data_IF_580047174869
#
_entry.id   IF_580047174869
#
_cell.length_a   1.000
_cell.length_b   1.000
_cell.length_c   1.000
_cell.angle_alpha   90.00
_cell.angle_beta   90.00
_cell.angle_gamma   90.00
#
_symmetry.space_group_name_H-M   'P 1'
#
loop_
_entity.id
_entity.type
_entity.pdbx_description
1 polymer ?
#
# COMPACT_ATOMS: atom_id res chain seq x y z
N UNK A 1 -12.60 3.26 -18.54
CA UNK A 1 -11.17 3.42 -17.62
C UNK A 1 -9.84 4.53 -18.15
N UNK A 2 -10.01 5.24 -17.02
CA UNK A 2 -9.07 6.40 -17.32
C UNK A 2 -8.21 7.13 -16.05
N UNK A 3 -7.05 7.21 -16.60
CA UNK A 3 -6.04 7.93 -15.23
C UNK A 3 -6.67 9.61 -15.17
N UNK A 4 -7.04 9.60 -14.03
CA UNK A 4 -7.49 11.27 -13.85
C UNK A 4 -6.64 12.30 -13.96
N UNK A 5 -7.07 12.90 -14.50
CA UNK A 5 -5.95 14.61 -14.43
C UNK A 5 -6.39 15.50 -13.44
N UNK A 6 -5.14 16.29 -13.62
CA UNK A 6 -5.14 17.82 -12.62
C UNK A 6 -6.91 17.51 -11.89
N UNK A 7 -7.73 18.50 -13.06
CA UNK A 7 -8.79 18.98 -12.61
C UNK A 7 -9.70 17.84 -12.42
N UNK A 8 -9.48 16.72 -12.62
CA UNK A 8 -10.57 15.39 -12.13
C UNK A 8 -9.99 15.46 -11.00
N UNK A 9 -9.15 14.72 -10.67
CA UNK A 9 -8.44 15.41 -9.11
C UNK A 9 -8.53 15.95 -8.16
N UNK A 10 -9.11 17.83 -8.40
CA UNK A 10 -9.71 18.43 -7.72
C UNK A 10 -11.30 18.34 -7.85
N UNK A 11 -12.07 17.97 -9.00
CA UNK A 11 -13.44 17.36 -8.32
C UNK A 11 -13.48 16.01 -7.85
N UNK A 12 -13.07 15.45 -8.22
CA UNK A 12 -13.16 14.31 -7.33
C UNK A 12 -12.80 14.63 -5.27
N UNK A 13 -11.72 15.72 -4.98
CA UNK A 13 -11.74 16.30 -3.64
C UNK A 13 -12.86 16.90 -3.30
N UNK A 14 -12.87 17.78 -4.59
CA UNK A 14 -14.48 18.67 -3.87
C UNK A 14 -15.42 18.21 -3.65
N UNK A 15 -15.69 16.53 -4.39
CA UNK A 15 -17.33 15.87 -4.13
C UNK A 15 -17.36 15.31 -2.63
N UNK A 16 -15.80 14.97 -1.79
CA UNK A 16 -15.61 14.50 -1.19
C UNK A 16 -15.54 12.58 -1.66
N UNK A 17 -14.89 12.43 -2.99
CA UNK A 17 -14.57 11.01 -2.81
C UNK A 17 -13.00 10.78 -2.74
N UNK A 18 -12.33 11.80 -2.35
CA UNK A 18 -10.86 11.65 -2.06
C UNK A 18 -10.37 12.80 -1.06
N UNK A 19 -9.36 12.65 -0.30
CA UNK A 19 -9.18 13.44 0.75
C UNK A 19 -7.77 12.76 1.24
N UNK A 20 -7.62 14.49 1.69
CA UNK A 20 -5.66 13.62 2.31
C UNK A 20 -6.10 14.74 3.02
N UNK A 21 -5.07 14.72 4.52
CA UNK A 21 -4.78 15.04 5.99
C UNK A 21 -3.01 14.73 6.46
N UNK A 22 -2.42 16.25 6.60
CA UNK A 22 -3.13 17.45 5.61
C UNK A 22 -3.54 17.97 4.28
N UNK A 23 -3.91 18.54 4.02
CA UNK A 23 -4.57 19.22 2.18
C UNK A 23 -3.36 19.11 2.09
N UNK A 24 -3.55 19.22 0.53
CA UNK A 24 -2.66 19.14 -0.52
C UNK A 24 -2.23 20.56 -0.58
N UNK A 25 -0.57 20.94 -1.05
CA UNK A 25 -0.68 22.51 -1.01
C UNK A 25 -0.17 21.90 -2.78
N UNK A 26 0.02 23.40 -3.61
CA UNK A 26 0.18 23.29 -4.45
C UNK A 26 1.48 23.05 -5.67
N UNK A 27 2.46 22.33 -4.84
CA UNK A 27 3.64 21.54 -5.56
C UNK A 27 3.13 20.23 -5.17
N UNK A 28 2.12 19.64 -4.81
CA UNK A 28 2.06 18.73 -4.55
C UNK A 28 0.92 17.82 -5.89
N UNK A 29 -0.02 18.83 -6.80
CA UNK A 29 -0.36 18.49 -7.79
C UNK A 29 0.07 18.77 -8.95
N UNK A 30 0.05 17.11 -9.77
CA UNK A 30 0.63 17.29 -11.03
C UNK A 30 0.02 17.01 -12.22
N UNK A 31 0.20 17.44 -13.57
CA UNK A 31 -0.51 17.12 -14.39
C UNK A 31 -2.06 16.00 -14.65
N UNK A 32 -1.58 14.59 -13.87
CA UNK A 32 -2.08 13.53 -13.79
C UNK A 32 -1.53 12.77 -12.38
N UNK A 33 -1.07 13.56 -11.50
CA UNK A 33 -0.78 12.86 -9.77
C UNK A 33 -0.88 13.24 -9.15
N UNK A 34 -0.54 13.00 -7.31
CA UNK A 34 -0.62 13.54 -6.48
C UNK A 34 0.69 13.42 -6.04
N UNK A 35 2.05 14.32 -5.89
CA UNK A 35 3.10 13.93 -5.04
C UNK A 35 2.88 13.56 -3.64
N UNK A 36 3.47 12.58 -3.09
CA UNK A 36 3.37 12.53 -1.52
C UNK A 36 4.57 12.77 -1.04
N UNK A 37 4.50 13.29 0.55
CA UNK A 37 5.28 13.58 1.63
C UNK A 37 5.83 12.41 2.55
N UNK A 38 7.41 12.66 2.33
CA UNK A 38 7.76 11.89 3.61
C UNK A 38 6.67 11.97 4.99
N UNK A 39 7.03 11.60 5.87
CA UNK A 39 6.22 12.00 6.79
C UNK A 39 7.34 11.62 8.06
N UNK A 40 6.88 11.46 9.28
CA UNK A 40 8.36 11.63 10.33
C UNK A 40 8.72 10.40 10.69
N UNK A 41 7.82 9.20 10.87
CA UNK A 41 8.34 7.90 11.30
C UNK A 41 8.89 7.88 9.90
N UNK A 42 9.68 6.34 10.66
CA UNK A 42 11.45 5.80 9.93
C UNK A 42 10.88 4.46 10.21
N UNK A 43 11.29 3.32 9.71
CA UNK A 43 11.38 1.51 10.31
C UNK A 43 12.58 1.30 9.73
N UNK A 44 13.36 0.92 10.72
CA UNK A 44 14.63 0.33 10.07
C UNK A 44 14.44 -1.12 10.74
N UNK A 45 14.67 -2.00 9.11
CA UNK A 45 14.71 -3.73 10.07
C UNK A 45 15.57 -3.88 10.44
N UNK A 46 15.23 -4.56 12.16
CA UNK A 46 16.85 -5.02 12.64
C UNK A 46 17.28 -6.43 12.20
N UNK A 47 19.13 -6.39 11.82
CA UNK A 47 19.44 -7.26 11.21
C UNK A 47 19.58 -8.32 11.81
N UNK A 48 19.61 -7.93 13.31
CA UNK A 48 20.24 -8.57 14.49
C UNK A 48 19.33 -8.52 16.06
N UNK A 49 19.55 -9.51 17.38
CA UNK A 49 18.79 -9.26 18.34
C UNK A 49 20.01 -9.65 19.37
N UNK A 50 20.58 -9.11 20.60
CA UNK A 50 20.45 -9.97 21.96
C UNK A 50 19.83 -11.39 22.62
N UNK A 51 19.82 -12.19 22.73
CA UNK A 51 18.81 -12.86 23.35
C UNK A 51 20.19 -13.87 24.47
N UNK A 52 19.36 -14.09 25.44
CA UNK A 52 20.21 -15.13 26.39
C UNK A 52 21.67 -16.00 26.03
N UNK A 53 21.28 -16.10 24.95
CA UNK A 53 22.55 -17.19 24.03
C UNK A 53 23.32 -16.21 23.30
N UNK A 54 23.50 -14.89 23.62
CA UNK A 54 24.08 -13.77 22.89
C UNK A 54 23.56 -13.78 21.46
N UNK A 55 24.42 -13.02 20.32
CA UNK A 55 23.76 -12.20 19.21
C UNK A 55 22.86 -13.18 18.17
N UNK A 56 21.70 -13.03 17.76
CA UNK A 56 20.94 -14.07 16.93
C UNK A 56 20.51 -12.86 15.91
N UNK A 57 20.54 -13.70 14.86
CA UNK A 57 20.28 -12.82 13.26
C UNK A 57 18.38 -13.03 13.59
N UNK A 58 17.93 -11.45 12.76
CA UNK A 58 16.60 -11.43 13.20
C UNK A 58 15.86 -12.16 11.54
N UNK A 59 15.27 -12.72 11.79
CA UNK A 59 14.42 -14.16 10.67
C UNK A 59 13.25 -13.31 10.44
N UNK A 60 12.87 -13.39 9.32
CA UNK A 60 11.38 -12.89 8.54
C UNK A 60 10.86 -13.72 7.68
N UNK A 61 10.21 -14.68 8.48
CA UNK A 61 9.07 -15.47 8.21
C UNK A 61 7.57 -15.52 7.81
N UNK A 62 7.58 -15.10 7.35
CA UNK A 62 5.50 -15.08 7.17
C UNK A 62 4.84 -15.96 7.08
N UNK A 63 5.61 -17.09 7.24
CA UNK A 63 4.27 -18.79 7.38
C UNK A 63 4.88 -18.90 8.56
N UNK A 64 5.80 -18.44 9.72
CA UNK A 64 6.01 -18.42 11.11
C UNK A 64 5.12 -17.28 11.76
N UNK A 65 3.91 -17.75 11.77
CA UNK A 65 3.88 -15.99 12.95
C UNK A 65 3.46 -16.38 14.30
N UNK A 66 4.07 -17.65 15.06
CA UNK A 66 4.33 -18.17 16.21
C UNK A 66 5.19 -16.70 17.37
N UNK A 67 5.99 -16.44 16.50
CA UNK A 67 7.10 -15.19 17.29
C UNK A 67 6.89 -14.25 16.71
N UNK A 68 6.38 -13.40 17.33
CA UNK A 68 6.14 -11.66 17.46
C UNK A 68 7.43 -11.30 17.60
N UNK A 69 8.55 -11.07 16.33
CA UNK A 69 9.53 -10.38 16.66
C UNK A 69 9.35 -9.11 16.87
N UNK A 70 9.92 -8.14 17.81
CA UNK A 70 10.35 -6.87 17.34
C UNK A 70 11.37 -6.54 16.34
N UNK A 71 10.94 -6.76 15.21
CA UNK A 71 12.18 -6.93 14.05
C UNK A 71 12.88 -5.33 13.15
N UNK A 72 11.56 -4.36 13.98
CA UNK A 72 11.86 -3.39 13.54
C UNK A 72 12.63 -1.65 14.83
N UNK A 73 13.23 -1.35 14.55
CA UNK A 73 13.70 0.25 15.18
C UNK A 73 13.03 1.25 14.66
N UNK A 74 12.35 1.69 15.05
CA UNK A 74 11.73 3.06 14.50
C UNK A 74 12.02 4.42 15.36
N UNK A 75 12.09 5.12 14.39
CA UNK A 75 12.96 6.78 14.44
C UNK A 75 12.03 8.03 14.46
N UNK A 76 11.78 8.71 15.26
CA UNK A 76 10.24 9.63 14.81
C UNK A 76 11.39 10.76 14.48
N UNK A 77 11.47 11.53 13.40
CA UNK A 77 12.18 12.84 13.43
C UNK A 77 11.55 13.97 12.92
N UNK A 78 11.51 15.05 13.44
CA UNK A 78 11.16 16.18 13.54
C UNK A 78 11.72 17.15 12.04
N UNK A 79 10.56 17.73 11.63
CA UNK A 79 10.95 18.89 10.40
C UNK A 79 12.23 19.50 10.40
N UNK A 80 12.97 19.37 9.81
CA UNK A 80 14.01 20.17 9.54
C UNK A 80 15.34 19.57 9.90
N UNK A 81 14.75 18.05 10.41
CA UNK A 81 15.84 16.92 10.50
C UNK A 81 16.28 16.31 9.22
N UNK A 82 16.84 15.31 9.14
CA UNK A 82 17.69 14.35 8.34
C UNK A 82 17.28 12.98 8.47
N UNK A 83 16.91 11.98 8.00
CA UNK A 83 17.38 10.90 7.66
C UNK A 83 18.46 10.50 6.78
N UNK A 84 20.01 9.71 6.76
CA UNK A 84 20.60 9.41 5.59
C UNK A 84 20.70 7.76 5.86
N UNK A 85 19.96 7.34 4.45
CA UNK A 85 19.75 6.64 4.16
C UNK A 85 21.21 5.92 3.56
N UNK A 86 21.93 4.75 4.08
CA UNK A 86 22.95 4.31 3.58
C UNK A 86 22.78 3.18 2.67
N UNK A 87 24.28 3.38 1.80
CA UNK A 87 24.00 2.46 0.50
C UNK A 87 23.97 1.09 0.69
N UNK A 88 22.76 0.45 -0.02
CA UNK A 88 22.08 -0.89 0.63
C UNK A 88 21.04 -0.77 1.59
N UNK A 89 21.10 0.33 2.32
CA UNK A 89 19.79 0.13 3.22
C UNK A 89 18.19 -0.11 2.23
N UNK A 90 17.75 -1.04 3.34
CA UNK A 90 16.22 -0.67 3.41
C UNK A 90 15.44 -0.07 4.49
N UNK A 91 14.80 0.97 4.07
CA UNK A 91 13.71 1.12 5.21
C UNK A 91 12.41 0.99 5.24
N UNK A 92 11.65 1.36 5.68
CA UNK A 92 10.05 1.77 5.73
C UNK A 92 10.02 3.37 6.09
N UNK A 93 8.80 4.10 5.51
CA UNK A 93 8.84 5.68 5.46
C UNK A 93 7.39 5.93 5.92
N UNK A 94 6.50 6.49 6.94
CA UNK A 94 5.89 6.85 6.65
C UNK A 94 5.07 7.69 5.67
N UNK A 95 4.24 7.96 5.13
CA UNK A 95 3.72 9.21 4.66
C UNK A 95 3.64 10.90 5.43
N UNK A 96 3.22 11.78 5.33
CA UNK A 96 2.57 12.63 5.86
C UNK A 96 1.32 12.87 5.86
N UNK A 97 0.99 12.61 4.79
CA UNK A 97 -0.37 12.91 3.93
C UNK A 97 -1.05 11.31 4.43
N UNK A 98 -2.35 11.64 5.13
CA UNK A 98 -3.17 10.26 5.95
C UNK A 98 -4.15 10.48 4.51
N UNK A 99 -4.41 9.23 3.82
CA UNK A 99 -4.94 9.28 2.35
C UNK A 99 -6.64 8.55 2.66
N UNK A 100 -8.04 9.16 2.32
CA UNK A 100 -8.79 8.98 2.14
C UNK A 100 -9.55 8.67 0.95
N UNK A 101 -9.69 7.32 0.53
CA UNK A 101 -10.88 6.62 -0.77
C UNK A 101 -11.73 6.71 -0.75
N UNK A 102 -12.81 7.34 -0.80
CA UNK A 102 -14.38 7.36 0.09
C UNK A 102 -15.02 7.14 -1.70
N UNK A 103 -14.68 6.71 -2.14
CA UNK A 103 -15.36 6.27 -3.47
C UNK A 103 -14.67 4.39 -4.09
N UNK A 104 -15.82 3.92 -4.20
CA UNK A 104 -15.26 2.36 -4.89
C UNK A 104 -15.27 2.43 -6.69
N UNK A 105 -15.66 3.79 -7.02
CA UNK A 105 -14.99 3.85 -8.20
C UNK A 105 -13.64 4.35 -8.27
N UNK A 106 -12.54 4.46 -7.66
CA UNK A 106 -11.40 5.12 -7.02
C UNK A 106 -10.24 4.00 -6.93
N UNK A 107 -9.31 3.72 -7.56
CA UNK A 107 -8.23 3.07 -7.08
C UNK A 107 -6.65 3.90 -7.61
N UNK A 108 -5.92 3.96 -6.54
CA UNK A 108 -4.44 4.29 -6.84
C UNK A 108 -3.67 3.40 -7.33
N UNK A 109 -2.15 4.04 -7.94
CA UNK A 109 -1.44 3.10 -7.94
C UNK A 109 0.65 4.12 -7.16
N UNK A 110 0.90 3.68 -6.21
CA UNK A 110 1.77 4.71 -6.11
C UNK A 110 3.28 4.64 -6.89
N UNK A 111 3.74 5.57 -7.35
CA UNK A 111 5.22 5.35 -7.92
C UNK A 111 5.63 5.89 -7.81
N UNK A 112 6.81 5.61 -7.83
CA UNK A 112 8.34 6.73 -7.62
C UNK A 112 8.43 8.02 -7.80
N UNK A 113 9.06 9.17 -7.67
CA UNK A 113 8.98 10.26 -8.36
C UNK A 113 10.62 10.28 -8.96
N UNK A 114 10.43 10.17 -10.51
CA UNK A 114 11.54 10.38 -11.42
C UNK A 114 13.02 11.20 -10.84
N UNK A 115 12.82 12.26 -10.22
CA UNK A 115 13.62 12.61 -9.02
C UNK A 115 14.11 11.83 -8.23
N UNK A 116 13.36 11.37 -7.28
CA UNK A 116 13.73 10.49 -6.50
C UNK A 116 14.68 9.49 -7.33
N UNK A 117 13.87 8.77 -8.12
CA UNK A 117 14.69 7.42 -8.78
C UNK A 117 15.74 7.83 -9.16
N UNK A 118 16.17 9.34 -9.94
CA UNK A 118 17.23 9.45 -10.44
C UNK A 118 18.61 9.84 -9.05
N UNK A 119 18.55 9.88 -8.22
CA UNK A 119 19.15 10.09 -7.11
C UNK A 119 19.83 8.46 -6.73
N UNK A 120 19.31 7.50 -7.15
CA UNK A 120 19.73 5.91 -6.97
C UNK A 120 18.93 5.04 -5.87
N UNK A 121 17.29 6.19 -5.38
CA UNK A 121 16.74 5.88 -4.78
C UNK A 121 15.33 4.95 -5.41
N UNK A 122 15.11 2.83 -4.73
CA UNK A 122 13.83 2.73 -5.23
C UNK A 122 13.18 2.95 -4.20
N UNK A 123 11.61 3.03 -4.99
CA UNK A 123 10.85 2.78 -3.89
C UNK A 123 9.49 1.84 -4.66
N UNK A 124 8.71 0.59 -3.79
CA UNK A 124 8.22 -0.40 -4.54
C UNK A 124 6.73 0.21 -4.92
N UNK A 125 6.25 0.36 -5.88
CA UNK A 125 5.19 0.39 -6.10
C UNK A 125 3.72 -0.56 -5.55
N UNK A 126 2.69 0.50 -5.21
CA UNK A 126 1.79 -0.30 -4.54
C UNK A 126 0.13 -0.20 -4.83
N UNK A 127 -0.72 -0.71 -5.22
CA UNK A 127 -2.08 -0.68 -5.53
C UNK A 127 -2.69 0.18 -4.06
N UNK A 128 -3.39 0.60 -4.45
CA UNK A 128 -4.17 1.41 -2.90
C UNK A 128 -5.79 0.99 -3.56
N UNK A 129 -6.13 0.33 -3.09
CA UNK A 129 -7.84 0.04 -3.02
C UNK A 129 -8.79 1.13 -3.00
N UNK A 130 -10.19 0.57 -3.52
CA UNK A 130 -10.95 1.82 -3.30
C UNK A 130 -11.77 2.13 -1.46
N UNK A 131 -12.02 2.51 -0.74
CA UNK A 131 -12.46 2.94 0.18
C UNK A 131 -11.32 2.76 1.36
N UNK A 132 -9.91 2.48 0.41
CA UNK A 132 -8.62 3.20 1.61
C UNK A 132 -9.10 3.92 2.45
N UNK A 133 -7.97 3.93 3.84
CA UNK A 133 -8.08 5.28 4.50
C UNK A 133 -6.77 4.90 5.83
N UNK A 134 -6.15 5.50 5.45
CA UNK A 134 -4.62 5.20 5.89
C UNK A 134 -3.42 5.98 5.67
N UNK A 135 -2.67 6.17 6.17
CA UNK A 135 -1.00 7.04 5.91
C UNK A 135 -0.46 5.16 5.29
N UNK A 136 0.20 5.58 4.31
CA UNK A 136 1.15 5.05 3.99
C UNK A 136 2.29 4.55 4.23
N UNK A 137 2.85 3.24 4.33
CA UNK A 137 4.12 2.76 4.75
C UNK A 137 4.68 2.95 3.21
N UNK A 138 5.86 3.57 3.02
CA UNK A 138 6.85 3.16 1.81
C UNK A 138 7.85 2.45 1.83
N UNK A 139 8.45 1.29 1.15
CA UNK A 139 9.64 0.85 1.35
C UNK A 139 10.34 1.35 0.25
N UNK A 140 11.89 1.96 1.12
CA UNK A 140 12.57 2.37 0.23
C UNK A 140 14.17 2.19 0.11
N UNK A 141 14.38 1.82 -0.76
CA UNK A 141 15.89 1.23 -0.97
C UNK A 141 17.13 2.30 -1.73
N UNK A 142 18.40 2.46 -1.06
CA UNK A 142 19.23 3.17 -1.50
C UNK A 142 20.28 2.36 -2.42
N UNK A 143 19.80 2.46 -4.13
CA UNK A 143 20.82 1.85 -4.61
C UNK A 143 22.04 1.43 -5.15
N UNK A 144 22.79 3.15 -4.82
CA UNK A 144 23.97 3.44 -4.90
C UNK A 144 24.82 2.87 -3.90
N UNK A 145 26.14 2.46 -4.59
CA UNK A 145 26.95 1.68 -4.00
C UNK A 145 28.21 2.33 -2.85
N UNK A 146 27.65 3.66 -2.85
CA UNK A 146 29.20 4.22 -1.77
C UNK A 146 28.40 5.79 -1.82
N UNK A 147 27.00 6.20 -2.04
CA UNK A 147 26.66 7.18 -1.77
C UNK A 147 25.66 7.23 -0.53
N UNK A 148 25.77 7.75 0.53
CA UNK A 148 24.67 8.23 1.64
C UNK A 148 23.78 8.87 1.00
N UNK A 149 22.54 8.86 0.91
CA UNK A 149 21.12 9.88 0.23
C UNK A 149 20.42 10.53 1.67
N UNK A 150 20.33 11.63 1.70
CA UNK A 150 19.83 12.08 2.64
C UNK A 150 17.93 12.55 2.67
N UNK A 151 17.24 12.08 3.26
CA UNK A 151 15.87 12.35 3.25
C UNK A 151 15.43 12.85 4.24
N UNK A 152 14.52 13.98 4.39
CA UNK A 152 13.70 14.84 4.66
C UNK A 152 12.27 14.67 5.03
N UNK A 153 11.86 14.92 6.32
CA UNK A 153 10.26 14.75 6.71
C UNK A 153 10.04 15.94 5.91
N UNK A 154 8.51 16.27 5.10
CA UNK A 154 8.29 16.84 4.39
C UNK A 154 8.94 16.83 2.74
N UNK A 155 9.55 16.11 2.89
CA UNK A 155 10.28 16.18 0.89
C UNK A 155 8.98 15.09 0.39
N UNK A 156 8.82 15.41 -0.88
CA UNK A 156 8.42 14.99 -2.00
C UNK A 156 8.74 13.62 -2.53
N UNK A 157 8.40 12.49 -1.97
CA UNK A 157 9.07 10.80 -2.13
C UNK A 157 8.57 10.08 -3.72
N UNK A 158 6.98 10.26 -3.65
CA UNK A 158 6.66 9.31 -4.45
C UNK A 158 5.13 10.05 -5.14
N UNK A 159 4.77 9.64 -6.11
CA UNK A 159 3.46 10.19 -6.45
C UNK A 159 2.45 8.91 -6.74
N UNK A 160 0.87 9.22 -6.37
CA UNK A 160 -0.16 8.52 -6.69
C UNK A 160 -0.92 8.67 -7.84
N UNK A 161 -0.71 7.75 -8.64
CA UNK A 161 -1.27 7.96 -9.73
C UNK A 161 -2.93 7.69 -9.99
N UNK A 162 -4.05 8.24 -9.97
CA UNK A 162 -5.44 7.62 -9.80
C UNK A 162 -6.42 7.22 -11.09
N UNK A 163 -6.65 6.27 -10.80
CA UNK A 163 -7.96 5.72 -12.22
C UNK A 163 -9.33 5.25 -11.60
N UNK A 164 -10.53 5.65 -12.47
CA UNK A 164 -11.48 5.28 -12.30
C UNK A 164 -11.69 3.82 -12.85
N UNK A 165 -12.39 3.11 -12.22
CA UNK A 165 -12.72 1.67 -12.75
C UNK A 165 -14.03 2.19 -13.81
N UNK A 166 -14.18 0.22 -13.90
CA UNK A 166 -15.52 0.53 -15.20
C UNK A 166 -16.46 0.61 -14.56
N UNK A 167 -16.58 -0.61 -13.08
CA UNK A 167 -18.03 -0.62 -11.86
C UNK A 167 -17.52 0.02 -10.67
N UNK A 168 -18.43 0.54 -10.05
CA UNK A 168 -18.27 0.31 -8.59
C UNK A 168 -18.47 -0.02 -7.63
N UNK A 169 -17.33 -0.87 -7.14
CA UNK A 169 -17.67 -1.83 -5.45
C UNK A 169 -18.65 -0.65 -4.77
N UNK A 170 -19.18 -1.86 -3.99
CA UNK A 170 -19.75 -1.01 -3.04
C UNK A 170 -18.84 -1.30 -1.63
N UNK A 171 -19.08 -0.96 -0.18
CA UNK A 171 -18.21 -0.45 0.62
C UNK A 171 -18.36 -1.75 1.31
N UNK A 172 -19.04 -2.91 1.03
CA UNK A 172 -18.97 -4.23 1.92
C UNK A 172 -17.97 -5.09 0.43
N UNK A 173 -18.10 -5.05 -0.66
CA UNK A 173 -17.25 -5.77 -1.18
C UNK A 173 -16.26 -5.57 -1.19
N UNK A 174 -15.52 -3.75 -1.13
CA UNK A 174 -14.19 -3.24 -0.57
C UNK A 174 -13.17 -4.22 0.34
N UNK A 175 -13.99 -4.44 1.25
CA UNK A 175 -13.62 -5.22 2.40
C UNK A 175 -13.38 -6.94 2.20
N UNK A 176 -13.38 -7.54 0.91
CA UNK A 176 -13.16 -8.43 0.37
C UNK A 176 -11.93 -8.53 0.01
N UNK A 177 -10.76 -9.23 0.77
CA UNK A 177 -9.59 -9.18 -0.02
C UNK A 177 -9.55 -10.89 0.09
N UNK A 178 -10.35 -11.44 -0.60
CA UNK A 178 -9.96 -13.04 -0.79
C UNK A 178 -10.75 -13.30 0.29
N UNK A 179 -10.43 -14.15 0.94
CA UNK A 179 -10.87 -14.67 2.39
C UNK A 179 -10.15 -13.50 3.60
N UNK A 180 -9.50 -13.01 3.17
CA UNK A 180 -9.38 -12.08 4.55
C UNK A 180 -9.71 -10.50 4.75
N UNK A 181 -9.64 -9.92 5.40
CA UNK A 181 -10.05 -8.08 5.30
C UNK A 181 -8.53 -7.54 5.39
N UNK A 182 -8.91 -6.21 4.88
CA UNK A 182 -8.14 -5.57 4.26
C UNK A 182 -6.93 -5.58 5.71
N UNK A 183 -5.87 -5.77 5.36
CA UNK A 183 -4.39 -5.94 6.33
C UNK A 183 -4.21 -4.54 6.67
N UNK A 184 -4.29 -3.20 6.00
CA UNK A 184 -3.58 -2.40 6.55
C UNK A 184 -4.67 -1.18 6.19
N UNK A 185 -5.89 -1.16 6.45
CA UNK A 185 -7.29 -0.33 6.79
C UNK A 185 -7.07 0.40 7.73
N UNK A 186 -6.75 1.63 8.06
CA UNK A 186 -6.90 2.44 9.02
C UNK A 186 -5.13 3.01 9.94
N UNK A 187 -4.66 2.28 9.38
CA UNK A 187 -3.27 2.44 9.46
C UNK A 187 -2.45 3.93 9.60
N UNK A 188 -2.08 4.09 11.03
CA UNK A 188 -1.78 5.71 11.14
C UNK A 188 0.24 5.71 10.69
N UNK A 189 0.52 6.62 10.97
CA UNK A 189 1.85 6.79 10.29
C UNK A 189 3.00 6.20 11.55
N UNK A 190 2.62 5.79 12.81
CA UNK A 190 3.74 5.65 13.66
C UNK A 190 3.24 4.27 14.05
N UNK A 191 2.27 3.36 13.37
CA UNK A 191 1.67 2.09 13.55
C UNK A 191 2.34 1.59 12.17
N UNK A 192 3.30 0.13 12.32
CA UNK A 192 3.51 -0.51 11.59
C UNK A 192 3.71 -2.39 12.34
N UNK A 193 2.87 -2.64 11.71
CA UNK A 193 3.01 -3.74 12.05
C UNK A 193 3.03 -5.11 10.83
N UNK A 194 3.49 -6.08 10.83
CA UNK A 194 3.36 -7.01 9.83
C UNK A 194 2.01 -7.89 10.00
N UNK A 195 1.07 -7.99 9.01
CA UNK A 195 0.10 -8.59 9.22
C UNK A 195 0.36 -9.92 8.25
N UNK A 196 0.23 -10.99 8.97
CA UNK A 196 0.41 -12.43 8.23
C UNK A 196 -0.85 -12.61 7.33
N UNK A 197 -1.05 -13.68 6.78
CA UNK A 197 -1.86 -14.39 5.66
C UNK A 197 -2.96 -14.91 6.35
N UNK A 198 -3.92 -15.17 5.92
CA UNK A 198 -5.06 -16.23 6.84
C UNK A 198 -4.12 -17.77 7.51
N UNK A 199 -4.14 -18.14 9.05
CA UNK A 199 -3.31 -19.41 9.41
C UNK A 199 -3.99 -20.24 8.55
N UNK A 200 -5.47 -20.78 7.89
CA UNK A 200 -5.40 -22.05 7.05
C UNK A 200 -4.72 -21.51 5.59
N UNK A 201 -4.56 -20.95 4.94
CA UNK A 201 -3.64 -21.05 3.84
C UNK A 201 -2.33 -20.90 3.99
N UNK A 202 -1.68 -19.97 5.36
CA UNK A 202 -0.33 -20.88 5.89
C UNK A 202 0.07 -22.15 5.91
N UNK A 203 -0.57 -22.49 7.00
CA UNK A 203 -0.54 -23.83 7.55
C UNK A 203 -0.27 -24.95 6.09
N UNK A 204 -1.16 -24.46 4.88
CA UNK A 204 -1.45 -25.95 3.99
C UNK A 204 -0.60 -25.56 3.17
N UNK A 205 0.28 -23.94 2.54
CA UNK A 205 1.52 -23.89 2.06
C UNK A 205 2.86 -24.39 3.42
N UNK A 206 2.72 -24.44 3.86
CA UNK A 206 4.05 -24.67 5.32
C UNK A 206 4.04 -26.62 5.22
N UNK A 207 2.95 -26.55 4.88
CA UNK A 207 2.86 -28.39 4.98
C UNK A 207 2.89 -28.94 4.02
N UNK A 208 3.40 -28.42 2.36
CA UNK A 208 3.03 -28.55 1.42
C UNK A 208 1.75 -28.98 0.69
N UNK A 209 0.72 -28.92 1.20
CA UNK A 209 -0.59 -29.18 0.82
C UNK A 209 -1.17 -27.92 -0.17
N UNK A 210 -0.47 -27.69 -1.50
CA UNK A 210 -0.94 -27.29 -2.25
C UNK A 210 -1.87 -27.51 -3.16
N UNK A 211 -1.87 -28.88 -3.53
CA UNK A 211 -3.21 -29.54 -4.38
C UNK A 211 -4.25 -29.56 -3.07
N UNK A 212 -4.35 -29.91 -2.14
CA UNK A 212 -5.62 -29.80 -1.24
C UNK A 212 -6.38 -28.28 -1.13
N UNK A 213 -5.36 -26.68 -0.79
CA UNK A 213 -5.73 -25.59 -1.21
C UNK A 213 -6.87 -25.10 -2.19
N UNK A 214 -5.73 -25.40 -3.14
CA UNK A 214 -6.06 -25.39 -4.64
C UNK A 214 -8.22 -26.02 -4.80
N UNK A 215 -8.25 -27.43 -4.53
CA UNK A 215 -9.16 -27.56 -4.12
C UNK A 215 -10.34 -26.98 -3.32
N UNK A 216 -9.98 -26.64 -1.95
CA UNK A 216 -10.75 -26.23 -1.10
C UNK A 216 -11.28 -25.15 -1.18
N UNK A 217 -10.54 -24.09 -1.71
CA UNK A 217 -10.30 -22.92 -1.85
C UNK A 217 -10.99 -22.30 -3.66
N UNK A 218 -11.01 -23.57 -4.54
CA UNK A 218 -11.46 -22.72 -5.67
C UNK A 218 -12.32 -22.05 -5.80
N UNK A 219 -12.21 -21.00 -7.13
CA UNK A 219 -13.16 -19.69 -7.17
C UNK A 219 -14.00 -20.19 -8.57
N UNK A 220 -15.49 -20.67 -7.34
CA UNK A 220 -16.31 -20.54 -8.92
C UNK A 220 -16.73 -19.42 -9.71
N UNK A 221 -16.67 -19.44 -11.38
CA UNK A 221 -16.84 -19.06 -11.93
C UNK A 221 -18.19 -19.38 -12.37
N UNK A 222 -19.41 -18.57 -12.01
CA UNK A 222 -20.47 -19.20 -12.21
C UNK A 222 -20.75 -18.19 -13.61
N UNK A 223 -21.14 -18.98 -14.68
CA UNK A 223 -21.39 -18.80 -16.22
C UNK A 223 -22.86 -17.79 -15.73
N UNK A 224 -22.38 -16.00 -16.00
CA UNK A 224 -23.92 -15.24 -16.30
C UNK A 224 -24.45 -15.66 -17.41
N UNK A 225 -25.80 -16.29 -16.48
CA UNK A 225 -27.12 -17.28 -17.48
C UNK A 225 -27.34 -15.65 -18.66
N UNK A 226 -26.68 -15.76 -19.82
CA UNK A 226 -27.51 -15.00 -21.03
C UNK A 226 -28.63 -14.63 -20.86
N UNK A 227 -29.27 -13.53 -20.54
CA UNK A 227 -30.59 -13.42 -20.54
C UNK A 227 -31.71 -13.71 -21.22
N UNK A 228 -32.72 -14.65 -20.77
CA UNK A 228 -33.38 -14.78 -21.00
C UNK A 228 -34.59 -13.60 -22.17
N UNK A 229 -34.25 -13.56 -24.03
CA UNK A 229 -35.33 -13.40 -24.73
C UNK A 229 -36.73 -12.69 -23.98
N UNK A 230 -36.79 -11.69 -23.87
CA UNK A 230 -38.16 -11.49 -23.93
C UNK A 230 -38.61 -11.48 -25.13
N UNK A 231 -39.32 -12.73 -25.60
CA UNK A 231 -40.20 -12.63 -26.44
C UNK A 231 -41.41 -11.79 -26.36
N UNK A 232 -41.30 -10.58 -26.80
CA UNK A 232 -42.65 -9.95 -27.32
C UNK A 232 -43.88 -11.09 -27.96
N UNK A 233 -45.31 -11.10 -27.36
CA UNK A 233 -46.04 -12.19 -28.10
C UNK A 233 -46.59 -11.09 -29.10
N UNK A 234 -46.50 -11.43 -29.99
CA UNK A 234 -47.35 -10.77 -31.53
C UNK A 234 -48.83 -11.23 -31.10
N UNK A 235 -49.36 -10.00 -30.66
CA UNK A 235 -50.95 -9.84 -31.13
C UNK A 235 -51.32 -9.74 -32.43
N UNK A 236 -52.13 -10.70 -32.88
CA UNK A 236 -53.29 -10.76 -33.52
C UNK A 236 -54.08 -9.37 -33.98
#
# INVERSE_FOLDING_TARGET
>A
MGILTRNEILTAIRKGELAFEPGLDQFQLQPAAVDIRVGTNFFIPKAWSFGETGRTGMNIDHLNNEEKHDVLDSLHLKPGQTFELLPGEFILISTLEKISMKSGGLVSILYPRSSTTRRGISIESGVIDPYYEGSLMIPVFNLTRTQKIRIYPGERIAQLVFYRTESVLSREESLDHGLAKPKYQGVQSYQLDYKFDPHAEINMVRDGDLSQLKKKFLISVEEESEGKENQLPLSA
#
